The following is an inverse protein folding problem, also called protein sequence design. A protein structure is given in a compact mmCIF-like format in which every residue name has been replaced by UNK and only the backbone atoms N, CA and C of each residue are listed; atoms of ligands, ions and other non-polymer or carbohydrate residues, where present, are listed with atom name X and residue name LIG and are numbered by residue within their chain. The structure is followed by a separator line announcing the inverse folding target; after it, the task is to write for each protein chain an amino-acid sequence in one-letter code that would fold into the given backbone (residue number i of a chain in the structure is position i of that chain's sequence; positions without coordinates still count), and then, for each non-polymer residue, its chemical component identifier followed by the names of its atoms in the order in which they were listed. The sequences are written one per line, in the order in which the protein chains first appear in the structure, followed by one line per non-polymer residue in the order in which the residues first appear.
data_IF_975747103950
#
_entry.id   IF_975747103950
#
_cell.length_a   1.000
_cell.length_b   1.000
_cell.length_c   1.000
_cell.angle_alpha   90.00
_cell.angle_beta   90.00
_cell.angle_gamma   90.00
#
_symmetry.space_group_name_H-M   'P 1'
#
loop_
_entity.id
_entity.type
_entity.pdbx_description
1 polymer ?
#
# COMPACT_ATOMS: atom_id res chain seq x y z
N UNK A 1 10.77 2.91 12.90
CA UNK A 1 11.41 4.05 12.95
C UNK A 1 13.03 4.28 12.29
N UNK A 2 13.09 4.93 11.22
CA UNK A 2 14.75 4.98 10.90
C UNK A 2 15.59 6.18 11.78
N UNK A 3 16.30 5.99 12.72
CA UNK A 3 17.18 6.80 13.27
C UNK A 3 18.56 7.36 12.30
N UNK A 4 18.27 8.51 11.67
CA UNK A 4 19.23 9.38 10.96
C UNK A 4 20.45 9.27 11.43
N UNK A 5 21.62 8.75 10.97
CA UNK A 5 22.75 9.18 11.83
C UNK A 5 23.18 11.14 11.50
N UNK A 6 24.34 11.27 12.10
CA UNK A 6 24.76 12.66 12.09
C UNK A 6 25.20 13.40 10.86
N UNK A 7 25.58 12.44 10.33
CA UNK A 7 25.99 13.32 8.87
C UNK A 7 24.90 12.77 7.55
N UNK A 8 23.85 12.45 8.33
CA UNK A 8 22.64 12.14 6.97
C UNK A 8 22.34 13.38 6.01
N UNK A 9 22.28 13.51 5.48
CA UNK A 9 21.84 14.63 4.01
C UNK A 9 20.64 14.40 3.90
N UNK A 10 19.52 13.99 4.69
CA UNK A 10 17.98 13.83 4.25
C UNK A 10 17.30 15.31 4.23
N UNK A 11 17.88 16.23 5.05
CA UNK A 11 17.66 17.98 5.10
C UNK A 11 18.07 18.40 3.67
N UNK A 12 18.71 17.67 2.62
CA UNK A 12 18.99 18.13 1.62
C UNK A 12 18.09 17.70 0.23
N UNK A 13 17.82 16.71 0.39
CA UNK A 13 16.87 16.29 -0.43
C UNK A 13 15.52 17.10 -0.40
N UNK A 14 15.01 17.89 0.42
CA UNK A 14 13.99 18.92 0.25
C UNK A 14 14.13 20.12 -1.00
N UNK A 15 15.07 20.28 -1.45
CA UNK A 15 15.97 20.80 -2.61
C UNK A 15 15.31 20.41 -4.06
N UNK A 16 15.44 19.07 -3.70
CA UNK A 16 15.13 18.44 -5.13
C UNK A 16 13.52 18.26 -5.37
N UNK A 17 12.69 18.26 -6.26
CA UNK A 17 11.88 18.02 -6.91
C UNK A 17 11.63 16.44 -6.49
N UNK A 18 10.46 15.81 -6.04
CA UNK A 18 9.96 14.51 -5.87
C UNK A 18 10.21 13.59 -6.64
N UNK A 19 9.89 13.57 -7.77
CA UNK A 19 10.35 12.93 -8.85
C UNK A 19 11.73 12.55 -9.01
N UNK A 20 12.89 12.88 -8.37
CA UNK A 20 14.62 13.17 -7.94
C UNK A 20 15.12 12.92 -7.26
N UNK A 21 13.71 12.50 -5.88
CA UNK A 21 14.38 11.97 -4.66
C UNK A 21 14.51 10.77 -4.43
N UNK A 22 15.38 10.10 -5.16
CA UNK A 22 15.34 8.31 -4.96
C UNK A 22 17.33 7.93 -4.92
N UNK A 23 17.36 6.97 -4.53
CA UNK A 23 18.47 6.52 -4.64
C UNK A 23 18.42 4.70 -3.79
N UNK A 24 20.21 4.14 -3.64
CA UNK A 24 20.11 3.21 -2.64
C UNK A 24 19.64 3.50 -1.60
N UNK A 25 19.14 2.06 -1.04
CA UNK A 25 18.52 2.66 -0.02
C UNK A 25 19.97 2.72 1.49
N UNK A 26 19.84 3.70 2.26
CA UNK A 26 21.22 4.14 3.25
C UNK A 26 20.65 3.21 4.49
N UNK A 27 22.18 3.23 4.87
CA UNK A 27 22.71 2.03 5.37
C UNK A 27 21.50 1.99 7.18
N UNK A 28 20.97 3.34 7.26
CA UNK A 28 20.35 3.11 8.55
C UNK A 28 18.62 2.92 8.08
N UNK A 29 18.29 2.92 6.89
CA UNK A 29 16.86 2.29 6.39
C UNK A 29 17.09 1.07 6.46
N UNK A 30 18.56 -0.19 6.39
CA UNK A 30 18.75 -1.05 5.99
C UNK A 30 18.99 -1.96 7.27
N UNK A 31 19.62 -1.27 8.20
CA UNK A 31 19.56 -1.53 9.81
C UNK A 31 18.27 -1.80 10.32
N UNK A 32 17.38 -0.62 10.08
CA UNK A 32 15.55 -0.71 10.79
C UNK A 32 15.18 -1.79 10.03
N UNK A 33 15.45 -1.84 8.74
CA UNK A 33 14.20 -2.67 7.90
C UNK A 33 14.65 -4.68 8.55
N UNK A 34 16.26 -4.43 8.62
CA UNK A 34 16.78 -6.20 9.07
C UNK A 34 16.10 -6.23 10.36
N UNK A 35 16.22 -5.02 11.38
CA UNK A 35 15.33 -5.01 12.88
C UNK A 35 14.21 -5.55 12.78
N UNK A 36 13.21 -5.05 12.24
CA UNK A 36 11.92 -5.35 11.94
C UNK A 36 11.57 -6.78 11.84
N UNK A 37 12.52 -7.11 10.77
CA UNK A 37 12.65 -8.32 10.18
C UNK A 37 13.40 -9.45 11.09
N UNK A 38 13.62 -9.17 12.20
CA UNK A 38 14.64 -10.20 13.21
C UNK A 38 13.82 -11.16 13.15
N UNK A 39 14.30 -12.78 12.72
CA UNK A 39 13.36 -13.57 13.12
C UNK A 39 12.58 -14.19 12.21
N UNK A 40 11.92 -13.37 10.94
CA UNK A 40 11.85 -13.79 9.64
C UNK A 40 13.05 -14.46 9.15
N UNK A 41 12.19 -15.80 8.22
CA UNK A 41 13.12 -16.45 6.89
C UNK A 41 13.22 -15.46 6.07
N UNK A 42 13.90 -14.54 6.26
CA UNK A 42 14.38 -13.19 5.09
C UNK A 42 15.76 -13.38 4.39
N UNK A 43 15.78 -13.01 3.28
CA UNK A 43 17.23 -13.02 2.64
C UNK A 43 17.79 -12.04 3.40
N UNK A 44 19.07 -11.36 3.03
CA UNK A 44 19.98 -10.35 3.52
C UNK A 44 19.21 -9.18 3.14
N UNK A 45 18.71 -8.20 3.71
CA UNK A 45 18.56 -7.29 3.22
C UNK A 45 19.42 -6.53 2.86
N UNK A 46 19.72 -5.68 1.65
CA UNK A 46 20.77 -4.89 1.04
C UNK A 46 20.54 -3.71 0.03
N UNK A 47 21.33 -2.64 0.27
CA UNK A 47 21.12 -1.85 -0.65
C UNK A 47 21.35 -2.68 -2.54
N UNK A 48 20.24 -2.13 -3.10
CA UNK A 48 20.52 -2.86 -4.50
C UNK A 48 19.91 -1.14 -5.55
N UNK A 49 20.88 -1.38 -7.08
CA UNK A 49 20.87 -0.31 -8.04
C UNK A 49 19.95 -1.04 -8.92
N UNK A 50 18.80 -0.50 -9.67
CA UNK A 50 17.78 -0.70 -10.71
C UNK A 50 18.80 -0.66 -12.00
N UNK A 51 18.45 -1.62 -12.73
CA UNK A 51 18.87 -1.09 -14.48
C UNK A 51 18.34 0.13 -14.85
N UNK A 52 18.77 0.88 -15.63
CA UNK A 52 18.49 1.77 -16.32
C UNK A 52 16.72 1.85 -17.27
N UNK A 53 16.44 0.54 -17.53
CA UNK A 53 15.34 0.21 -17.91
C UNK A 53 14.23 0.62 -16.55
N UNK A 54 14.29 0.08 -15.58
CA UNK A 54 13.42 -0.07 -14.27
C UNK A 54 13.81 1.36 -13.56
N UNK A 55 14.84 1.93 -13.60
CA UNK A 55 15.36 3.05 -12.93
C UNK A 55 13.93 4.43 -13.80
N UNK A 56 13.98 4.29 -15.26
CA UNK A 56 13.08 5.20 -15.99
C UNK A 56 11.62 4.64 -15.72
N UNK A 57 11.08 3.38 -15.69
CA UNK A 57 10.24 3.25 -14.98
C UNK A 57 9.94 3.79 -13.97
N UNK A 58 10.57 3.57 -12.77
CA UNK A 58 10.17 4.33 -11.50
C UNK A 58 10.22 6.12 -11.66
N UNK A 59 11.26 6.24 -12.04
CA UNK A 59 11.26 7.77 -12.80
C UNK A 59 9.99 7.99 -13.25
N UNK A 60 9.43 7.21 -14.34
CA UNK A 60 8.61 7.94 -15.04
C UNK A 60 6.99 7.72 -14.28
N UNK A 61 6.89 6.89 -13.51
CA UNK A 61 6.00 6.67 -12.30
C UNK A 61 5.74 7.68 -11.37
N UNK A 62 6.91 8.19 -11.14
CA UNK A 62 6.98 9.39 -9.99
C UNK A 62 6.78 10.64 -10.57
N UNK A 63 6.64 11.08 -11.82
CA UNK A 63 6.93 12.21 -12.56
C UNK A 63 5.02 12.15 -12.96
N UNK A 64 4.52 11.34 -13.08
CA UNK A 64 3.13 10.62 -13.76
C UNK A 64 1.94 10.96 -12.88
N UNK A 65 2.35 10.83 -11.53
CA UNK A 65 1.80 11.01 -9.79
C UNK A 65 0.92 12.30 -9.93
N UNK A 66 -0.35 12.52 -10.04
CA UNK A 66 -1.16 13.66 -9.98
C UNK A 66 -0.58 14.94 -9.39
N UNK A 67 -0.64 15.86 -9.52
CA UNK A 67 -0.03 17.08 -8.60
C UNK A 67 -1.02 17.44 -7.41
N UNK A 68 -2.18 17.00 -7.38
CA UNK A 68 -3.07 17.01 -5.67
C UNK A 68 -2.49 15.68 -5.00
N UNK A 69 -1.31 14.47 -5.37
CA UNK A 69 -0.87 14.18 -4.39
C UNK A 69 0.66 14.46 -3.89
N UNK A 70 1.28 15.00 -4.71
CA UNK A 70 2.42 15.69 -4.64
C UNK A 70 2.58 16.60 -3.83
N UNK A 71 1.16 17.48 -3.90
CA UNK A 71 1.58 18.95 -3.15
C UNK A 71 1.22 18.30 -1.43
N UNK A 72 0.56 17.22 -1.23
CA UNK A 72 0.57 16.52 -0.03
C UNK A 72 2.28 16.27 0.72
N UNK A 73 3.08 15.98 -0.23
CA UNK A 73 4.02 15.05 0.27
C UNK A 73 5.09 15.76 -0.20
N UNK A 74 5.40 17.17 -0.42
CA UNK A 74 6.36 17.75 -0.90
C UNK A 74 7.35 18.17 0.50
N UNK A 75 6.77 18.59 1.51
CA UNK A 75 7.35 19.36 2.50
C UNK A 75 7.88 17.81 3.67
N UNK A 76 7.39 16.51 3.48
CA UNK A 76 7.31 15.58 4.17
C UNK A 76 8.00 14.47 3.68
N UNK A 77 7.56 14.14 2.44
CA UNK A 77 8.64 12.83 1.87
C UNK A 77 9.95 12.89 1.41
N UNK A 78 10.57 12.06 1.78
CA UNK A 78 12.41 12.48 1.71
C UNK A 78 12.79 11.77 0.49
N UNK A 79 11.96 10.89 -0.57
CA UNK A 79 12.07 10.02 -1.48
C UNK A 79 11.81 8.62 -1.44
N UNK A 80 12.31 7.80 -2.82
CA UNK A 80 12.28 6.59 -2.92
C UNK A 80 13.75 5.75 -2.96
N UNK A 81 14.11 4.83 -2.10
CA UNK A 81 15.13 4.15 -2.21
C UNK A 81 14.81 2.62 -2.53
N UNK A 82 16.02 2.06 -2.56
CA UNK A 82 15.75 0.69 -3.83
C UNK A 82 16.93 -0.16 -2.91
N UNK A 83 16.68 -0.87 -2.61
CA UNK A 83 16.87 -2.38 -1.93
C UNK A 83 16.37 -4.10 -2.20
N UNK A 84 17.07 -4.87 -1.78
CA UNK A 84 16.56 -6.54 -2.37
C UNK A 84 16.31 -7.21 -0.61
N UNK A 85 15.59 -7.83 -0.80
CA UNK A 85 15.40 -8.67 0.33
C UNK A 85 14.75 -7.98 1.96
N UNK A 86 13.67 -7.06 1.26
CA UNK A 86 12.68 -6.13 2.37
C UNK A 86 11.90 -7.15 3.04
N UNK A 87 11.16 -8.16 2.18
CA UNK A 87 10.03 -9.22 2.73
C UNK A 87 8.77 -8.53 2.38
N UNK A 88 8.63 -7.64 1.71
CA UNK A 88 7.37 -7.03 0.90
C UNK A 88 7.80 -6.62 -0.31
N UNK A 89 6.79 -6.44 -0.98
CA UNK A 89 7.38 -4.96 -2.13
C UNK A 89 7.81 -4.24 -1.76
N UNK A 90 7.31 -3.40 -0.72
CA UNK A 90 7.81 -2.11 -0.16
C UNK A 90 7.61 -2.18 1.40
N UNK A 91 8.72 -0.95 1.76
CA UNK A 91 8.20 -0.57 3.20
C UNK A 91 8.42 0.99 3.22
N UNK A 92 6.91 1.30 3.48
CA UNK A 92 7.32 3.07 4.25
C UNK A 92 7.25 3.51 5.69
N UNK A 93 8.52 3.83 5.91
CA UNK A 93 8.56 4.48 7.41
C UNK A 93 9.10 5.72 7.79
N UNK A 94 8.62 6.22 8.93
CA UNK A 94 9.26 7.61 9.53
C UNK A 94 10.82 7.69 9.31
N UNK A 95 11.86 8.82 9.27
CA UNK A 95 12.79 9.06 9.51
C UNK A 95 13.38 10.38 10.83
N UNK A 96 13.82 9.77 11.54
CA UNK A 96 14.08 10.49 13.30
C UNK A 96 15.26 11.31 13.08
N UNK A 97 15.57 12.27 13.29
CA UNK A 97 16.89 12.50 14.20
C UNK A 97 17.34 12.24 15.37
N UNK A 98 18.39 11.87 15.32
CA UNK A 98 19.18 11.10 16.92
C UNK A 98 18.22 11.99 18.28
N UNK A 99 17.56 13.45 17.94
CA UNK A 99 17.33 13.87 19.01
C UNK A 99 15.64 13.73 18.87
N UNK A 100 14.75 12.56 18.58
CA UNK A 100 13.73 12.26 17.82
C UNK A 100 12.57 13.02 17.06
N UNK A 101 13.57 14.38 16.87
CA UNK A 101 12.93 15.05 15.53
C UNK A 101 12.41 14.55 14.45
N UNK A 102 11.11 14.86 14.14
CA UNK A 102 10.73 14.27 12.44
C UNK A 102 11.64 14.69 11.33
N UNK A 103 12.08 13.61 10.42
CA UNK A 103 12.92 14.46 9.24
C UNK A 103 11.71 14.30 8.01
N UNK A 104 11.18 13.63 7.70
CA UNK A 104 10.04 13.09 7.21
C UNK A 104 9.96 11.34 6.90
N UNK A 105 9.46 11.05 5.67
CA UNK A 105 9.18 9.43 5.72
C UNK A 105 10.30 9.19 4.02
N UNK A 106 10.49 8.14 4.22
CA UNK A 106 11.02 7.31 3.25
C UNK A 106 10.05 5.80 2.39
N UNK A 107 10.07 5.52 1.17
CA UNK A 107 10.07 4.35 1.24
C UNK A 107 10.76 3.79 0.46
N UNK A 108 10.91 2.60 0.98
CA UNK A 108 12.39 1.46 0.69
C UNK A 108 11.36 0.70 -0.84
N UNK A 109 11.91 0.53 -1.78
CA UNK A 109 11.18 -0.68 -2.56
C UNK A 109 12.29 -1.82 -2.45
N UNK A 110 11.73 -2.65 -2.94
CA UNK A 110 11.58 -4.36 -3.14
C UNK A 110 12.03 -4.04 -4.58
N UNK A 111 13.40 -4.38 -4.98
CA UNK A 111 13.60 -4.78 -7.16
C UNK A 111 13.16 -6.29 -7.17
N UNK A 112 13.34 -6.82 -5.89
CA UNK A 112 13.56 -8.44 -6.82
C UNK A 112 11.41 -8.58 -6.69
N UNK A 113 10.98 -7.51 -5.59
CA UNK A 113 9.33 -7.97 -5.87
C UNK A 113 8.87 -7.54 -7.08
N UNK A 114 9.50 -6.64 -8.39
CA UNK A 114 9.17 -6.29 -9.90
C UNK A 114 9.38 -7.08 -10.32
N UNK A 115 10.09 -8.36 -10.23
CA UNK A 115 10.15 -9.21 -11.38
C UNK A 115 9.50 -10.16 -11.87
N UNK A 116 8.67 -9.27 -12.58
CA UNK A 116 7.43 -9.70 -13.14
C UNK A 116 7.08 -9.69 -14.66
N UNK A 117 6.26 -9.78 -15.25
CA UNK A 117 6.61 -9.89 -17.08
C UNK A 117 5.71 -8.56 -16.97
N UNK A 118 4.30 -8.27 -16.29
CA UNK A 118 3.52 -6.69 -16.57
C UNK A 118 2.56 -6.45 -14.94
N UNK A 119 2.00 -5.62 -15.58
CA UNK A 119 1.08 -5.09 -14.35
C UNK A 119 -0.15 -5.82 -13.55
N UNK A 120 -0.72 -6.57 -14.43
CA UNK A 120 -1.62 -7.48 -14.32
C UNK A 120 -0.97 -8.51 -13.36
N UNK A 121 -0.12 -9.42 -13.90
CA UNK A 121 0.78 -10.16 -13.64
C UNK A 121 1.17 -9.43 -11.87
N UNK A 122 1.61 -8.93 -11.64
CA UNK A 122 2.16 -8.50 -10.67
C UNK A 122 0.90 -8.27 -9.35
N UNK A 123 -0.12 -7.78 -10.03
CA UNK A 123 -1.32 -7.47 -9.16
C UNK A 123 -1.70 -8.72 -8.75
N UNK A 124 -1.93 -9.89 -9.81
CA UNK A 124 -2.49 -10.98 -9.56
C UNK A 124 -1.24 -11.99 -8.96
N UNK A 125 -0.29 -12.02 -8.55
CA UNK A 125 0.55 -12.13 -7.69
C UNK A 125 0.13 -11.60 -6.13
N UNK A 126 0.17 -10.62 -5.88
CA UNK A 126 0.31 -9.70 -4.70
C UNK A 126 -1.33 -9.90 -4.21
N UNK A 127 -2.35 -10.00 -4.97
CA UNK A 127 -3.55 -10.27 -4.70
C UNK A 127 -3.82 -11.76 -4.07
N UNK A 128 -3.03 -12.54 -4.59
CA UNK A 128 -3.50 -14.13 -4.41
C UNK A 128 -2.35 -14.33 -3.58
N UNK A 129 -1.60 -13.52 -3.04
CA UNK A 129 -0.50 -13.44 -1.77
C UNK A 129 -1.02 -14.27 -0.50
N UNK A 130 -2.11 -13.83 0.02
CA UNK A 130 -2.88 -14.86 1.06
C UNK A 130 -3.07 -16.37 1.03
N UNK A 131 -3.43 -16.72 0.06
CA UNK A 131 -3.72 -18.40 -0.26
C UNK A 131 -2.99 -19.09 -0.73
N UNK A 132 -3.04 -20.09 -0.14
CA UNK A 132 -2.39 -21.40 -0.15
C UNK A 132 -2.16 -21.71 -1.83
N UNK A 133 -0.43 -22.04 -2.69
CA UNK A 133 -0.89 -22.18 -3.97
C UNK A 133 -1.94 -23.86 -4.54
N UNK A 134 -2.61 -23.45 -5.32
CA UNK A 134 -3.13 -24.40 -5.75
C UNK A 134 -3.88 -24.25 -7.40
N UNK A 135 -3.36 -25.03 -7.88
CA UNK A 135 -3.50 -24.89 -9.41
C UNK A 135 -4.80 -24.74 -9.89
N UNK A 136 -5.99 -25.97 -9.04
CA UNK A 136 -7.22 -25.72 -9.29
C UNK A 136 -8.27 -24.27 -8.95
N UNK A 137 -7.64 -23.67 -8.35
CA UNK A 137 -8.05 -22.28 -7.80
C UNK A 137 -7.13 -20.93 -8.60
N UNK A 138 -7.69 -20.03 -9.04
CA UNK A 138 -6.89 -19.06 -9.63
C UNK A 138 -7.29 -17.51 -9.55
N UNK A 139 -6.68 -16.53 -9.37
CA UNK A 139 -7.29 -15.20 -8.74
C UNK A 139 -6.36 -14.44 -10.03
N UNK A 140 -6.76 -13.69 -11.02
CA UNK A 140 -6.52 -12.80 -11.66
C UNK A 140 -6.89 -11.66 -11.41
N UNK A 141 -5.98 -10.60 -11.04
CA UNK A 141 -6.20 -9.24 -10.57
C UNK A 141 -6.09 -8.05 -11.75
N UNK A 142 -6.55 -7.55 -12.23
CA UNK A 142 -6.37 -6.31 -13.25
C UNK A 142 -6.38 -4.96 -13.26
N UNK A 143 -4.99 -4.16 -12.97
CA UNK A 143 -4.83 -3.02 -12.77
C UNK A 143 -4.66 -2.13 -14.15
N UNK A 144 -4.42 -2.57 -15.15
CA UNK A 144 -4.01 -2.36 -16.63
C UNK A 144 -5.25 -2.76 -17.63
N UNK A 145 -5.15 -2.05 -18.81
CA UNK A 145 -5.63 -2.19 -20.35
C UNK A 145 -4.79 -3.14 -21.11
N UNK A 146 -4.96 -3.89 -21.58
CA UNK A 146 -4.15 -4.97 -22.66
C UNK A 146 -2.98 -3.81 -23.36
N UNK A 147 -3.46 -2.70 -23.66
CA UNK A 147 -2.40 -1.94 -24.05
C UNK A 147 -1.32 -1.44 -23.05
N UNK A 148 -2.11 -1.03 -22.23
CA UNK A 148 -1.17 -0.69 -20.96
C UNK A 148 -0.65 -1.64 -19.62
N UNK A 149 -0.90 -2.65 -20.02
CA UNK A 149 0.13 -3.76 -19.46
C UNK A 149 1.51 -3.75 -19.38
N UNK A 150 1.67 -3.05 -18.71
CA UNK A 150 3.59 -2.64 -18.54
C UNK A 150 4.32 -2.62 -16.53
N UNK A 151 4.75 -3.04 -16.56
CA UNK A 151 5.29 -3.00 -14.95
C UNK A 151 5.42 -1.61 -14.91
N UNK A 152 5.42 -0.14 -15.57
CA UNK A 152 5.19 1.16 -15.17
C UNK A 152 4.23 1.22 -14.60
N UNK A 153 3.17 0.64 -15.19
CA UNK A 153 2.03 0.55 -14.50
C UNK A 153 1.71 -0.54 -12.34
N UNK A 154 2.04 -1.41 -12.81
CA UNK A 154 2.51 -1.97 -11.61
C UNK A 154 3.08 -1.16 -10.56
N UNK A 155 4.05 -0.39 -10.99
CA UNK A 155 5.16 0.73 -9.92
C UNK A 155 4.35 1.85 -9.75
N UNK A 156 4.08 2.24 -10.49
CA UNK A 156 2.97 3.77 -10.24
C UNK A 156 1.90 2.88 -9.17
N UNK A 157 1.35 1.62 -9.63
CA UNK A 157 0.06 1.15 -8.06
C UNK A 157 0.90 1.33 -6.58
N UNK A 158 1.67 0.54 -7.05
CA UNK A 158 2.88 -0.08 -5.42
C UNK A 158 3.33 1.66 -5.20
N UNK A 159 3.66 2.24 -5.61
CA UNK A 159 3.77 4.07 -5.52
C UNK A 159 2.50 4.59 -4.55
N UNK A 160 1.81 4.35 -5.46
CA UNK A 160 0.36 5.26 -4.64
C UNK A 160 -0.32 4.35 -3.41
N UNK A 161 0.16 3.07 -3.25
CA UNK A 161 0.21 2.25 -2.18
C UNK A 161 0.61 3.20 -0.54
N UNK A 162 2.25 3.18 -1.18
CA UNK A 162 2.83 3.50 0.05
C UNK A 162 3.01 5.27 0.21
N UNK A 163 2.83 5.99 -0.87
CA UNK A 163 2.47 7.13 -0.67
C UNK A 163 1.25 8.01 0.50
N UNK A 164 0.57 6.95 0.33
CA UNK A 164 -0.90 6.21 1.45
C UNK A 164 -0.70 6.35 2.97
N UNK A 165 0.71 5.62 2.83
CA UNK A 165 1.21 5.55 4.35
C UNK A 165 1.80 6.26 4.06
N UNK A 166 2.76 7.31 3.53
CA UNK A 166 3.28 8.64 4.05
C UNK A 166 2.55 9.69 4.42
N UNK A 167 1.12 9.65 2.81
CA UNK A 167 0.33 10.71 3.29
C UNK A 167 -0.52 10.52 4.60
N UNK A 168 -0.81 9.53 5.19
CA UNK A 168 -1.23 9.52 6.34
C UNK A 168 -0.77 9.77 7.74
N UNK A 169 0.68 9.51 7.90
CA UNK A 169 1.41 9.79 8.75
C UNK A 169 1.60 11.45 9.82
N UNK A 170 1.65 11.34 11.12
CA UNK A 170 1.09 13.01 11.29
C UNK A 170 -0.05 13.28 11.41
N UNK A 171 -0.78 12.92 10.55
CA UNK A 171 -2.25 13.45 10.10
C UNK A 171 -3.15 12.94 11.13
N UNK A 172 -4.27 13.64 11.43
CA UNK A 172 -5.67 12.96 12.26
C UNK A 172 -6.60 12.56 11.38
N UNK A 173 -6.34 11.14 10.26
CA UNK A 173 -6.55 10.40 9.50
C UNK A 173 -7.56 9.11 10.47
N UNK A 174 -6.19 8.79 11.04
CA UNK A 174 -6.24 7.17 11.59
C UNK A 174 -5.12 7.74 12.47
N UNK A 175 -4.84 6.65 14.20
CA UNK A 175 -3.99 6.76 14.98
C UNK A 175 -2.23 6.51 14.01
N UNK A 176 -1.10 6.90 14.45
CA UNK A 176 0.21 6.79 14.08
C UNK A 176 0.31 5.43 14.06
N UNK A 177 1.27 4.71 13.08
CA UNK A 177 1.53 3.33 13.09
C UNK A 177 2.58 2.71 14.04
N UNK A 178 3.33 4.23 14.36
CA UNK A 178 4.40 4.50 15.08
C UNK A 178 4.33 4.56 17.39
N UNK A 179 3.29 5.15 17.15
CA UNK A 179 2.77 5.27 18.48
C UNK A 179 1.60 4.87 19.23
N UNK A 180 0.96 3.96 18.29
CA UNK A 180 -0.42 3.49 18.72
C UNK A 180 -1.24 4.15 19.34
N UNK A 181 -2.55 3.73 19.74
CA UNK A 181 -3.90 4.36 20.22
C UNK A 181 -3.97 5.34 21.15
N UNK A 182 -3.35 6.52 20.74
CA UNK A 182 -3.36 7.18 22.12
C UNK A 182 -4.68 7.63 23.24
N UNK A 183 -4.10 7.46 24.80
CA UNK A 183 -5.89 7.14 25.24
C UNK A 183 -6.28 8.21 25.51
N UNK A 184 -7.68 8.27 25.57
CA UNK A 184 -9.12 8.75 25.53
C UNK A 184 -9.37 9.67 24.12
N UNK A 185 -8.56 8.81 23.11
CA UNK A 185 -9.29 9.23 21.54
C UNK A 185 -10.81 8.03 21.26
N UNK A 186 -11.32 8.64 20.97
CA UNK A 186 -12.34 8.18 20.22
C UNK A 186 -12.24 7.91 18.45
N UNK A 187 -12.99 6.84 18.42
CA UNK A 187 -12.86 6.86 16.52
C UNK A 187 -13.78 7.91 16.20
N UNK A 188 -14.07 8.48 16.06
CA UNK A 188 -14.85 10.02 15.61
C UNK A 188 -13.65 11.25 15.81
N UNK A 189 -12.97 11.19 16.56
CA UNK A 189 -11.42 12.25 16.46
C UNK A 189 -10.49 11.84 15.57
N UNK A 190 -11.04 10.96 14.59
CA UNK A 190 -10.16 10.84 13.38
C UNK A 190 -11.12 10.76 12.31
N UNK A 191 -10.36 11.55 11.43
CA UNK A 191 -11.10 11.84 9.98
C UNK A 191 -11.55 10.45 8.65
N UNK A 192 -10.69 10.04 8.68
CA UNK A 192 -10.54 8.76 7.99
C UNK A 192 -11.11 7.56 8.71
N UNK A 193 -10.81 7.06 10.33
CA UNK A 193 -10.94 5.70 10.67
C UNK A 193 -12.52 5.31 10.78
N UNK A 194 -13.00 6.39 11.05
CA UNK A 194 -14.82 6.15 11.72
C UNK A 194 -15.29 5.52 9.81
N UNK A 195 -15.15 5.58 8.88
CA UNK A 195 -15.46 5.60 7.92
C UNK A 195 -15.78 4.04 7.03
N UNK A 196 -14.73 2.69 8.13
CA UNK A 196 -14.67 1.74 7.62
C UNK A 196 -14.16 1.02 9.24
N UNK A 197 -13.53 1.56 9.79
CA UNK A 197 -13.63 1.13 11.48
C UNK A 197 -13.80 1.70 12.44
N UNK A 198 -14.08 1.20 13.78
CA UNK A 198 -13.85 1.76 15.65
C UNK A 198 -12.99 1.17 15.95
N UNK A 199 -13.42 2.01 17.12
CA UNK A 199 -13.10 1.47 18.33
C UNK A 199 -13.58 0.71 19.15
N UNK A 200 -13.30 -0.61 19.86
CA UNK A 200 -14.02 -1.20 20.60
C UNK A 200 -13.77 -0.99 22.09
N UNK A 201 -14.61 -1.95 22.95
CA UNK A 201 -14.86 -1.66 24.24
C UNK A 201 -13.12 -1.66 24.94
N UNK A 202 -12.52 -2.78 24.26
CA UNK A 202 -11.04 -2.92 24.43
C UNK A 202 -9.88 -2.75 23.90
N UNK A 203 -10.38 -1.19 23.36
CA UNK A 203 -9.18 -0.49 22.62
C UNK A 203 -8.97 -0.41 21.55
N UNK A 204 -9.20 -1.77 20.89
CA UNK A 204 -8.68 -2.25 19.85
C UNK A 204 -9.32 -1.77 18.43
N UNK A 205 -8.74 -1.70 17.33
CA UNK A 205 -9.34 -0.93 15.94
C UNK A 205 -9.90 -2.30 15.20
N UNK A 206 -10.90 -2.34 15.16
CA UNK A 206 -11.92 -3.60 14.27
C UNK A 206 -12.57 -2.73 13.47
N UNK A 207 -13.34 -3.54 12.45
CA UNK A 207 -13.93 -3.15 11.57
C UNK A 207 -15.58 -2.65 12.17
N UNK A 208 -16.39 -1.50 11.08
CA UNK A 208 -17.56 -1.52 11.89
C UNK A 208 -18.26 -2.48 11.58
N UNK A 209 -19.72 -2.76 12.09
CA UNK A 209 -20.74 -3.66 11.32
C UNK A 209 -21.07 -3.97 10.23
N UNK A 210 -20.65 -4.82 9.48
CA UNK A 210 -20.93 -4.92 8.16
C UNK A 210 -19.17 -4.49 7.28
N UNK A 211 -18.76 -4.04 8.02
CA UNK A 211 -17.28 -4.39 7.52
C UNK A 211 -16.38 -5.51 7.32
N UNK A 212 -16.54 -6.44 8.48
CA UNK A 212 -15.78 -7.43 8.76
C UNK A 212 -16.74 -8.66 8.30
N UNK A 213 -15.76 -9.51 8.03
CA UNK A 213 -16.43 -10.90 6.81
C UNK A 213 -15.14 -12.49 8.22
N UNK A 214 -16.17 -13.50 7.59
CA UNK A 214 -15.04 -14.66 7.85
C UNK A 214 -13.71 -14.62 7.37
N UNK A 215 -12.77 -15.03 7.89
CA UNK A 215 -10.96 -15.06 7.63
C UNK A 215 -10.65 -13.69 7.39
N UNK A 216 -11.46 -12.45 7.62
CA UNK A 216 -10.59 -11.45 7.56
C UNK A 216 -9.35 -11.40 7.95
N UNK A 217 -9.71 -11.44 9.76
CA UNK A 217 -8.05 -11.36 10.78
C UNK A 217 -7.03 -12.77 10.67
N UNK A 218 -7.48 -13.52 9.42
CA UNK A 218 -6.71 -14.38 9.02
C UNK A 218 -5.63 -14.19 7.78
N UNK A 219 -6.08 -12.47 7.32
CA UNK A 219 -5.29 -12.23 5.63
C UNK A 219 -4.29 -11.94 6.25
N UNK A 220 -2.93 -12.09 6.17
CA UNK A 220 -2.18 -11.87 5.33
C UNK A 220 -1.58 -11.77 4.15
N UNK A 221 -1.14 -10.75 3.65
CA UNK A 221 0.02 -10.58 2.47
C UNK A 221 1.69 -11.09 2.44
N UNK A 222 2.32 -11.07 3.65
CA UNK A 222 3.61 -11.05 4.12
C UNK A 222 4.15 -12.24 4.03
N UNK A 223 5.34 -12.38 3.52
CA UNK A 223 6.02 -13.95 3.42
C UNK A 223 6.43 -14.78 4.67
N UNK A 224 6.03 -15.51 4.76
CA UNK A 224 6.45 -16.65 5.97
C UNK A 224 4.77 -16.65 6.69
N UNK A 225 4.11 -15.73 6.57
CA UNK A 225 2.82 -15.80 7.36
C UNK A 225 1.63 -16.76 7.06
N UNK A 226 0.80 -17.20 7.65
CA UNK A 226 0.15 -18.68 7.63
C UNK A 226 -0.86 -18.15 6.27
N UNK A 227 -0.39 -19.17 4.87
CA UNK A 227 -1.80 -18.89 4.12
C UNK A 227 -3.19 -19.31 4.57
N UNK A 228 -4.05 -18.69 3.48
CA UNK A 228 -5.86 -19.17 3.61
C UNK A 228 -5.71 -20.26 2.50
N UNK A 229 -6.71 -21.23 3.15
CA UNK A 229 -6.93 -22.80 1.63
C UNK A 229 -7.69 -21.71 0.77
N UNK A 230 -6.80 -22.08 -0.25
CA UNK A 230 -7.46 -21.43 -1.86
C UNK A 230 -9.23 -21.63 -2.02
N UNK A 231 -9.52 -22.65 -1.67
CA UNK A 231 -11.06 -23.29 -1.73
C UNK A 231 -11.92 -22.11 -1.07
N UNK A 232 -11.84 -21.01 -0.35
CA UNK A 232 -12.29 -20.29 0.38
C UNK A 232 -12.05 -18.97 -0.79
N UNK A 233 -11.45 -18.64 -1.70
CA UNK A 233 -10.94 -17.38 -2.29
C UNK A 233 -12.03 -16.69 -3.04
N UNK A 234 -13.00 -17.84 -3.33
CA UNK A 234 -14.62 -16.92 -3.96
C UNK A 234 -15.56 -16.67 -2.70
N UNK A 235 -15.32 -17.16 -1.78
CA UNK A 235 -16.26 -17.02 -0.63
C UNK A 235 -15.90 -15.76 0.21
N UNK A 236 -14.57 -15.68 0.09
CA UNK A 236 -13.95 -13.80 1.00
C UNK A 236 -14.07 -12.85 0.07
N UNK A 237 -14.01 -13.14 -1.34
CA UNK A 237 -14.23 -11.94 -2.00
C UNK A 237 -15.48 -12.03 -2.40
N UNK A 238 -16.54 -12.66 -2.31
CA UNK A 238 -18.05 -12.89 -2.31
C UNK A 238 -18.55 -11.36 -1.28
N UNK A 239 -17.79 -11.77 -0.10
CA UNK A 239 -17.81 -11.12 1.70
C UNK A 239 -17.42 -9.34 1.58
N UNK A 240 -16.03 -9.63 1.15
CA UNK A 240 -15.56 -8.12 0.76
C UNK A 240 -16.43 -7.12 -0.14
N UNK A 241 -16.92 -7.47 -1.35
CA UNK A 241 -17.90 -7.00 -1.96
C UNK A 241 -19.18 -6.05 -1.54
N UNK A 242 -19.14 -6.92 -0.20
CA UNK A 242 -20.33 -6.36 0.70
C UNK A 242 -19.54 -5.20 1.79
N UNK A 243 -18.29 -5.19 1.94
CA UNK A 243 -17.95 -4.33 2.49
C UNK A 243 -17.34 -2.58 1.88
N UNK A 244 -16.96 -1.76 2.37
CA UNK A 244 -16.28 -0.41 1.99
C UNK A 244 -14.65 -0.56 2.05
N UNK A 245 -13.92 -2.06 1.96
CA UNK A 245 -12.69 -2.02 1.22
C UNK A 245 -12.36 -2.60 0.11
N UNK A 246 -11.63 -1.74 -0.73
CA UNK A 246 -11.43 -1.93 -2.56
C UNK A 246 -10.60 -3.51 -2.52
N UNK A 247 -10.04 -4.00 -2.09
CA UNK A 247 -9.22 -5.05 -1.94
C UNK A 247 -8.85 -5.94 -0.58
N UNK A 248 -8.45 -7.08 -1.07
CA UNK A 248 -8.60 -7.98 0.30
C UNK A 248 -7.03 -7.39 0.77
N UNK A 249 -6.34 -6.50 0.43
CA UNK A 249 -5.06 -5.89 1.00
C UNK A 249 -5.72 -4.81 2.14
N UNK A 250 -6.53 -3.48 1.46
CA UNK A 250 -7.30 -2.76 2.61
C UNK A 250 -8.24 -3.58 3.45
N UNK A 251 -8.13 -4.53 3.78
CA UNK A 251 -9.36 -5.60 4.96
C UNK A 251 -8.40 -5.84 5.58
N UNK A 252 -7.04 -5.68 6.10
CA UNK A 252 -5.93 -6.46 6.73
C UNK A 252 -6.17 -5.28 8.41
N UNK A 253 -6.37 -4.34 7.88
CA UNK A 253 -5.94 -3.27 8.91
C UNK A 253 -5.90 -1.87 8.39
N UNK A 254 -6.61 -0.87 9.45
CA UNK A 254 -6.56 0.25 9.29
C UNK A 254 -5.51 1.23 8.57
N UNK A 255 -4.31 1.11 8.32
CA UNK A 255 -3.48 1.66 7.76
C UNK A 255 -3.41 1.05 6.43
N UNK A 256 -3.29 0.06 6.31
CA UNK A 256 -3.47 -0.91 4.70
C UNK A 256 -5.05 -0.36 4.13
N UNK A 257 -5.77 -0.12 5.05
CA UNK A 257 -7.15 0.39 4.45
C UNK A 257 -6.74 1.88 3.32
N UNK A 258 -6.75 3.03 4.12
CA UNK A 258 -6.17 3.87 4.21
C UNK A 258 -4.94 4.27 3.16
N UNK A 259 -3.89 3.01 3.08
CA UNK A 259 -3.24 3.39 1.35
C UNK A 259 -3.45 3.27 0.51
N UNK A 260 -4.09 1.69 0.69
CA UNK A 260 -4.97 0.86 -0.66
C UNK A 260 -6.34 1.53 -0.80
N UNK A 261 -6.74 1.66 -0.37
CA UNK A 261 -8.33 2.76 -0.81
C UNK A 261 -7.39 4.19 -1.37
N UNK A 262 -6.45 5.09 -0.71
CA UNK A 262 -5.51 5.91 -1.83
C UNK A 262 -5.57 5.86 -3.03
N UNK A 263 -4.35 4.76 -3.20
CA UNK A 263 -4.28 3.71 -4.87
C UNK A 263 -5.26 3.71 -5.43
N UNK A 264 -6.32 3.08 -4.87
CA UNK A 264 -7.48 2.75 -5.70
C UNK A 264 -8.75 4.18 -6.01
N UNK A 265 -8.30 5.19 -5.36
CA UNK A 265 -8.98 6.44 -5.93
C UNK A 265 -8.31 6.83 -6.48
N UNK A 266 -6.83 7.19 -6.21
CA UNK A 266 -6.16 7.87 -7.47
C UNK A 266 -5.86 7.03 -9.07
N UNK A 267 -5.56 5.68 -8.63
CA UNK A 267 -5.90 4.92 -9.90
C UNK A 267 -7.15 4.57 -10.43
N UNK A 268 -7.96 4.69 -10.29
CA UNK A 268 -9.67 4.48 -10.56
C UNK A 268 -10.47 5.99 -11.20
N UNK A 269 -10.23 6.87 -9.85
CA UNK A 269 -10.82 8.23 -10.52
C UNK A 269 -9.88 8.99 -10.83
N UNK A 270 -8.97 9.44 -10.49
CA UNK A 270 -8.06 10.65 -11.25
C UNK A 270 -6.64 10.07 -12.42
N UNK A 271 -6.97 9.09 -12.28
CA UNK A 271 -6.27 8.32 -13.27
C UNK A 271 -6.66 7.53 -14.53
N UNK A 272 -8.26 7.82 -14.38
CA UNK A 272 -9.04 6.49 -14.98
C UNK A 272 -8.95 5.37 -15.52
N UNK A 273 -8.04 4.48 -14.63
CA UNK A 273 -7.22 3.07 -14.84
C UNK A 273 -8.73 2.24 -14.29
N UNK A 274 -8.58 0.86 -15.24
CA UNK A 274 -9.67 -0.38 -14.81
C UNK A 274 -9.22 -0.81 -13.07
N UNK A 275 -10.19 -1.40 -12.57
CA UNK A 275 -9.58 -2.47 -11.07
C UNK A 275 -10.76 -3.62 -11.39
N UNK A 276 -9.90 -4.36 -11.48
CA UNK A 276 -11.09 -5.96 -11.47
C UNK A 276 -10.84 -7.14 -10.50
N UNK A 277 -10.96 -8.25 -10.09
CA UNK A 277 -10.76 -9.04 -10.08
C UNK A 277 -11.77 -10.47 -10.41
N UNK A 278 -10.79 -11.88 -10.95
CA UNK A 278 -11.72 -12.57 -11.59
C UNK A 278 -10.73 -13.78 -10.87
N UNK A 279 -11.75 -14.88 -10.34
CA UNK A 279 -11.51 -16.15 -9.67
C UNK A 279 -11.91 -17.13 -10.31
N UNK A 280 -11.36 -18.18 -10.85
CA UNK A 280 -11.60 -19.65 -11.54
C UNK A 280 -11.19 -20.78 -10.84
N UNK A 281 -11.97 -21.72 -10.77
CA UNK A 281 -12.01 -22.82 -10.12
C UNK A 281 -11.90 -23.97 -11.46
N UNK A 282 -10.83 -24.82 -11.57
CA UNK A 282 -10.10 -25.74 -13.09
C UNK A 282 -10.84 -25.13 -13.74
N UNK A 283 -10.42 -23.35 -14.14
CA UNK A 283 -10.20 -22.89 -15.25
C UNK A 283 -11.43 -22.31 -15.42
N UNK A 284 -12.81 -22.73 -14.84
CA UNK A 284 -14.30 -22.14 -15.21
C UNK A 284 -14.29 -20.66 -14.00
N UNK A 285 -14.78 -19.88 -14.67
CA UNK A 285 -14.71 -18.38 -14.07
C UNK A 285 -16.12 -18.50 -13.14
N UNK A 286 -15.22 -18.13 -12.15
CA UNK A 286 -16.60 -18.74 -10.47
C UNK A 286 -16.80 -17.15 -10.22
N UNK A 287 -16.04 -16.10 -10.04
CA UNK A 287 -16.73 -14.73 -9.80
C UNK A 287 -15.72 -13.77 -11.11
N UNK A 288 -16.83 -12.89 -11.34
CA UNK A 288 -15.71 -11.60 -12.00
C UNK A 288 -16.37 -10.18 -11.12
N UNK A 289 -15.44 -9.40 -10.61
CA UNK A 289 -15.85 -8.55 -10.23
C UNK A 289 -15.15 -7.76 -10.77
N UNK A 290 -15.84 -6.42 -11.54
CA UNK A 290 -15.33 -5.08 -11.70
C UNK A 290 -15.74 -4.46 -10.37
N UNK A 291 -14.59 -3.39 -10.04
CA UNK A 291 -14.78 -2.74 -9.14
C UNK A 291 -15.24 -1.42 -9.47
N UNK A 292 -16.41 -0.43 -9.03
CA UNK A 292 -17.17 0.69 -9.33
C UNK A 292 -16.48 1.70 -8.27
N UNK A 293 -15.67 3.06 -7.90
CA UNK A 293 -15.86 3.67 -6.82
C UNK A 293 -16.62 4.60 -6.66
N UNK A 294 -17.52 4.64 -7.44
CA UNK A 294 -18.77 5.70 -7.65
C UNK A 294 -20.27 4.56 -7.21
N UNK A 295 -20.02 3.74 -6.49
CA UNK A 295 -20.90 2.56 -5.68
C UNK A 295 -20.67 3.09 -4.50
N UNK A 296 -22.55 2.68 -3.69
CA UNK A 296 -22.48 3.44 -2.65
C UNK A 296 -21.28 2.93 -1.87
N UNK A 297 -21.35 1.72 -1.83
CA UNK A 297 -19.70 1.39 -0.91
C UNK A 297 -19.03 1.86 -0.29
N UNK A 298 -18.70 2.54 -1.27
CA UNK A 298 -17.66 3.94 -1.68
C UNK A 298 -17.51 5.46 -1.17
N UNK A 299 -19.07 5.76 -0.98
CA UNK A 299 -19.36 7.15 -0.88
C UNK A 299 -19.05 8.07 -0.11
N UNK A 300 -18.51 7.23 1.26
CA UNK A 300 -18.08 8.07 2.34
C UNK A 300 -16.70 8.02 1.79
N UNK A 301 -15.55 7.60 1.56
CA UNK A 301 -14.31 7.08 1.06
C UNK A 301 -14.12 8.03 0.01
N UNK A 302 -15.07 8.18 -0.80
CA UNK A 302 -14.78 9.17 -2.16
C UNK A 302 -14.84 10.40 -1.97
N UNK A 303 -15.78 10.41 -0.84
CA UNK A 303 -16.38 12.39 -0.59
C UNK A 303 -14.98 12.56 -0.13
N UNK A 304 -14.56 11.88 1.13
CA UNK A 304 -12.86 12.27 2.31
C UNK A 304 -12.03 12.17 0.80
N UNK A 305 -11.73 11.29 -0.03
CA UNK A 305 -10.66 11.64 -0.96
C UNK A 305 -11.29 12.72 -2.09
N UNK A 306 -11.79 13.23 -2.20
CA UNK A 306 -12.48 14.32 -2.93
C UNK A 306 -12.42 15.52 -2.89
N UNK A 307 -12.41 15.51 -0.96
CA UNK A 307 -11.82 16.88 0.03
C UNK A 307 -10.27 17.01 -0.08
N UNK A 308 -9.73 15.27 0.18
CA UNK A 308 -8.38 15.64 -0.08
C UNK A 308 -7.92 16.00 -1.13
N UNK A 309 -8.07 15.66 -2.15
CA UNK A 309 -7.44 15.33 -3.43
C UNK A 309 -8.17 16.04 -4.35
N UNK A 310 -9.43 16.98 -4.74
CA UNK A 310 -9.93 17.31 -5.64
C UNK A 310 -10.70 15.65 -6.08
N UNK A 311 -11.58 16.14 -7.29
CA UNK A 311 -12.80 15.04 -7.71
C UNK A 311 -11.54 15.26 -9.45
N UNK A 312 -12.22 14.38 -10.14
CA UNK A 312 -11.44 14.38 -11.38
C UNK A 312 -11.78 16.18 -12.31
N UNK A 313 -10.97 16.19 -12.90
CA UNK A 313 -11.63 17.68 -13.64
C UNK A 313 -12.10 17.69 -14.47
#
# INVERSE_FOLDING_TARGET
MIIASADSTWANVFDLPIHQRYGPAPDEALRHIRQVNAGRMWTDTRAAVPDDALLMRIQLALAELPQAVIARLQDSFLGVYFANGVGSSAVTDIVVSQRSEFLGLIIVLDLEALDHADANAWASWRERSPFDYSAAMTLDMRIADDYDDDLLHAIRFLLLHELGHALSAGRNFLPDWWSGLPDGRAASDYSYLPISWQIDEKRRIVPLPGNDFPLRASVSHYDGDPRLPAGYMADIYRALKRTSFPTLYSAANVHEDFAESLACYVHMVLLQRPLSVRIYQHGELLLNWQMDWRSERYASKLAFFERLLGGPA
#
